data_IF_167243575834
#
_entry.id   IF_167243575834
#
_cell.length_a   1.000
_cell.length_b   1.000
_cell.length_c   1.000
_cell.angle_alpha   90.00
_cell.angle_beta   90.00
_cell.angle_gamma   90.00
#
_symmetry.space_group_name_H-M   'P 1'
#
loop_
_entity.id
_entity.type
_entity.pdbx_description
1 polymer ?
#
# COMPACT_ATOMS: atom_id res chain seq x y z
N UNK A 1 15.31 -9.16 -18.38
CA UNK A 1 15.09 -8.30 -17.60
C UNK A 1 14.33 -7.29 -17.33
N UNK A 2 13.19 -7.18 -16.30
CA UNK A 2 11.85 -7.00 -16.89
C UNK A 2 11.98 -5.37 -15.43
N UNK A 3 12.41 -4.39 -16.27
CA UNK A 3 12.65 -2.65 -15.63
C UNK A 3 11.39 -2.63 -15.22
N UNK A 4 10.77 -3.10 -14.05
CA UNK A 4 9.49 -2.49 -13.17
C UNK A 4 9.85 -1.38 -12.40
N UNK A 5 8.78 0.27 -12.99
CA UNK A 5 9.65 0.88 -12.80
C UNK A 5 8.65 1.32 -11.28
N UNK A 6 9.78 0.92 -10.49
CA UNK A 6 9.47 1.70 -8.78
C UNK A 6 9.64 2.49 -8.60
N UNK A 7 8.51 3.37 -8.31
CA UNK A 7 8.19 4.41 -7.69
C UNK A 7 9.22 4.71 -6.64
N UNK A 8 10.14 6.01 -7.30
CA UNK A 8 11.13 5.86 -5.83
C UNK A 8 10.89 7.22 -4.76
N UNK A 9 10.20 6.49 -3.64
CA UNK A 9 9.55 7.31 -2.36
C UNK A 9 10.73 7.65 -1.88
N UNK A 10 11.26 8.69 -1.96
CA UNK A 10 12.55 9.51 -1.50
C UNK A 10 12.06 9.69 0.01
N UNK A 11 12.53 8.80 0.80
CA UNK A 11 12.14 8.50 2.95
C UNK A 11 13.28 9.66 2.92
N UNK A 12 12.74 10.45 3.72
CA UNK A 12 13.98 11.92 4.07
C UNK A 12 14.20 11.34 5.01
N UNK A 13 13.83 9.98 6.13
CA UNK A 13 14.37 9.52 6.90
C UNK A 13 14.71 8.31 7.33
N UNK A 14 15.63 7.77 7.12
CA UNK A 14 16.10 6.16 6.75
C UNK A 14 15.04 5.14 5.73
N UNK A 15 15.48 3.79 6.02
CA UNK A 15 14.34 2.72 5.26
C UNK A 15 13.36 2.70 6.09
N UNK A 16 12.04 2.97 5.76
CA UNK A 16 10.85 3.12 6.68
C UNK A 16 10.61 1.28 6.96
N UNK A 17 10.35 0.92 8.07
CA UNK A 17 10.13 -0.32 8.28
C UNK A 17 9.58 -1.20 7.64
N UNK A 18 9.72 -1.87 6.82
CA UNK A 18 9.36 -2.89 6.40
C UNK A 18 7.65 -3.50 6.90
N UNK A 19 6.42 -3.48 6.49
CA UNK A 19 5.42 -4.03 6.97
C UNK A 19 5.22 -5.62 6.49
N UNK A 20 5.16 -6.37 7.15
CA UNK A 20 5.21 -7.79 6.24
C UNK A 20 4.58 -8.72 6.84
N UNK A 21 3.16 -8.57 6.16
CA UNK A 21 2.04 -9.31 6.35
C UNK A 21 1.90 -10.34 5.57
N UNK A 22 0.89 -11.57 6.41
CA UNK A 22 0.73 -12.70 6.10
C UNK A 22 -0.77 -13.15 5.91
N UNK A 23 -1.06 -13.12 4.15
CA UNK A 23 -2.17 -13.13 3.74
C UNK A 23 -2.03 -14.61 2.67
N UNK A 24 -3.70 -15.13 2.37
CA UNK A 24 -3.58 -15.85 1.42
C UNK A 24 -3.05 -15.19 -0.11
N UNK A 25 -2.51 -16.17 -1.27
CA UNK A 25 -2.18 -15.50 -2.77
C UNK A 25 -3.71 -15.03 -3.23
N UNK A 26 -4.76 -15.66 -2.56
CA UNK A 26 -6.13 -15.09 -3.31
C UNK A 26 -6.45 -13.71 -2.69
N UNK A 27 -6.19 -13.41 -1.31
CA UNK A 27 -6.54 -12.71 -0.67
C UNK A 27 -5.38 -11.65 -1.09
N UNK A 28 -4.22 -11.23 -1.45
CA UNK A 28 -3.30 -10.77 -2.12
C UNK A 28 -3.73 -10.14 -3.84
N UNK A 29 -4.25 -10.97 -4.08
CA UNK A 29 -4.60 -10.71 -5.98
C UNK A 29 -5.68 -9.94 -6.10
N UNK A 30 -6.95 -9.87 -4.89
CA UNK A 30 -8.29 -8.88 -4.83
C UNK A 30 -7.26 -7.59 -3.88
N UNK A 31 -6.50 -7.35 -3.41
CA UNK A 31 -6.17 -6.30 -2.93
C UNK A 31 -5.20 -5.44 -4.38
N UNK A 32 -4.18 -6.26 -5.35
CA UNK A 32 -3.35 -5.94 -5.76
C UNK A 32 -4.89 -4.99 -6.86
N UNK A 33 -5.65 -6.00 -7.25
CA UNK A 33 -7.13 -5.75 -8.34
C UNK A 33 -7.52 -4.26 -8.01
N UNK A 34 -7.60 -4.25 -6.53
CA UNK A 34 -8.23 -3.00 -6.22
C UNK A 34 -7.23 -1.80 -6.41
N UNK A 35 -6.32 -2.29 -5.63
CA UNK A 35 -4.87 -1.11 -5.73
C UNK A 35 -4.82 -0.76 -7.23
N UNK A 36 -4.69 -1.37 -8.09
CA UNK A 36 -4.60 -1.38 -9.95
C UNK A 36 -5.71 -0.31 -10.32
N UNK A 37 -6.92 -0.72 -9.75
CA UNK A 37 -8.43 0.45 -10.03
C UNK A 37 -8.69 1.78 -9.38
N UNK A 38 -7.52 1.97 -8.46
CA UNK A 38 -7.46 3.13 -8.12
C UNK A 38 -6.04 3.97 -8.59
N UNK A 39 -5.52 2.90 -9.65
CA UNK A 39 -4.01 3.24 -10.68
C UNK A 39 -2.72 3.64 -9.58
N UNK A 40 -2.36 2.87 -8.09
CA UNK A 40 -1.70 3.02 -7.10
C UNK A 40 -0.77 1.55 -6.91
N UNK A 41 0.17 1.71 -6.10
CA UNK A 41 0.46 0.23 -5.58
C UNK A 41 0.17 -0.15 -4.75
N UNK A 42 -0.25 -1.29 -4.60
CA UNK A 42 -0.74 -1.97 -3.32
C UNK A 42 0.19 -1.35 -1.59
N UNK A 43 1.17 -1.36 -1.59
CA UNK A 43 1.41 -0.18 -0.13
C UNK A 43 1.07 1.08 -0.21
N UNK A 44 0.97 1.52 -1.31
CA UNK A 44 0.39 3.03 -1.01
C UNK A 44 -1.08 2.97 -0.81
N UNK A 45 -1.97 2.29 -1.55
CA UNK A 45 -3.12 1.72 -1.05
C UNK A 45 -3.65 1.32 0.13
N UNK A 46 -2.89 0.60 0.92
CA UNK A 46 -3.31 0.37 1.91
C UNK A 46 -2.82 1.41 3.13
N UNK A 47 -1.68 2.25 2.68
CA UNK A 47 -1.69 3.28 3.45
C UNK A 47 -3.11 4.20 3.18
N UNK A 48 -3.81 4.38 2.34
CA UNK A 48 -4.82 5.36 2.03
C UNK A 48 -5.58 4.96 2.64
N UNK A 49 -5.96 3.55 2.76
CA UNK A 49 -6.88 3.15 3.65
C UNK A 49 -7.23 2.78 5.08
N UNK A 50 -5.69 2.77 5.57
CA UNK A 50 -5.83 3.25 6.92
C UNK A 50 -5.56 4.92 7.64
N UNK A 51 -5.51 5.41 6.73
CA UNK A 51 -5.85 6.75 6.91
C UNK A 51 -6.76 7.10 6.91
N UNK A 52 -7.88 6.66 6.19
CA UNK A 52 -9.21 7.08 5.65
C UNK A 52 -9.96 6.97 6.80
N UNK A 53 -9.90 5.14 6.95
CA UNK A 53 -10.24 4.76 8.50
C UNK A 53 -9.82 5.87 9.83
N UNK A 54 -8.38 5.79 10.44
CA UNK A 54 -7.70 6.45 11.22
C UNK A 54 -8.73 8.18 11.27
N UNK A 55 -8.76 8.85 10.10
CA UNK A 55 -9.53 10.09 10.15
C UNK A 55 -11.08 9.40 10.24
N UNK A 56 -11.54 9.13 10.17
CA UNK A 56 -13.03 8.53 10.09
C UNK A 56 -13.39 8.48 11.87
N UNK A 57 -12.02 7.09 12.25
CA UNK A 57 -12.44 7.27 13.70
C UNK A 57 -11.95 8.37 14.44
N UNK A 58 -11.35 9.15 14.26
CA UNK A 58 -10.81 10.28 15.13
C UNK A 58 -11.63 11.62 15.41
N UNK A 59 -12.60 11.71 14.16
CA UNK A 59 -14.18 12.46 14.08
C UNK A 59 -15.07 11.40 15.16
N UNK A 60 -15.11 10.54 15.62
CA UNK A 60 -16.14 10.15 16.20
C UNK A 60 -15.85 10.01 18.26
#
# INVERSE_FOLDING_TARGET
MTTAKRDKNQSKSGKAPTFQMRITPELKAQFEAAARAEGMSLGNWFKELGRRELTIKSKL
#
